data_IF_520904979094
#
_entry.id   IF_520904979094
#
_cell.length_a   1.000
_cell.length_b   1.000
_cell.length_c   1.000
_cell.angle_alpha   90.00
_cell.angle_beta   90.00
_cell.angle_gamma   90.00
#
_symmetry.space_group_name_H-M   'P 1'
#
loop_
_entity.id
_entity.type
_entity.pdbx_description
1 polymer ?
#
# COMPACT_ATOMS: atom_id res chain seq x y z
N UNK A 1 -7.31 -5.49 -29.81
CA UNK A 1 -6.23 -4.84 -28.72
C UNK A 1 -6.08 -3.49 -28.41
N UNK A 2 -6.31 -3.49 -27.02
CA UNK A 2 -6.31 -2.12 -26.92
C UNK A 2 -5.73 -0.84 -27.01
N UNK A 3 -6.23 0.05 -27.23
CA UNK A 3 -5.91 1.77 -27.77
C UNK A 3 -4.25 1.38 -26.97
N UNK A 4 -2.77 1.75 -27.84
CA UNK A 4 -1.56 2.00 -27.18
C UNK A 4 -2.01 3.44 -26.22
N UNK A 5 -2.97 4.38 -26.07
CA UNK A 5 -2.68 5.45 -25.34
C UNK A 5 -3.59 5.21 -24.39
N UNK A 6 -3.68 5.77 -23.19
CA UNK A 6 -4.04 5.51 -22.03
C UNK A 6 -5.27 7.21 -22.05
N UNK A 7 -6.64 6.53 -21.99
CA UNK A 7 -7.52 7.73 -22.14
C UNK A 7 -7.34 8.20 -21.07
N UNK A 8 -7.21 9.49 -20.73
CA UNK A 8 -7.25 10.16 -19.53
C UNK A 8 -8.65 10.42 -18.93
N UNK A 9 -9.85 9.90 -19.51
CA UNK A 9 -11.00 9.81 -18.89
C UNK A 9 -10.74 8.45 -17.81
N UNK A 10 -10.27 7.47 -18.53
CA UNK A 10 -10.39 6.90 -17.26
C UNK A 10 -9.55 6.87 -16.34
N UNK A 11 -9.30 7.66 -16.26
CA UNK A 11 -8.36 8.24 -14.54
C UNK A 11 -8.50 9.45 -14.20
N UNK A 12 -9.78 10.06 -14.52
CA UNK A 12 -10.35 11.46 -14.24
C UNK A 12 -10.66 10.96 -12.59
N UNK A 13 -11.47 10.37 -12.62
CA UNK A 13 -12.64 9.94 -10.93
C UNK A 13 -11.09 9.83 -10.17
N UNK A 14 -9.96 9.05 -10.26
CA UNK A 14 -8.86 9.20 -9.32
C UNK A 14 -7.74 10.03 -9.28
N UNK A 15 -7.60 10.98 -9.83
CA UNK A 15 -7.47 12.18 -10.04
C UNK A 15 -7.73 13.10 -9.06
N UNK A 16 -9.29 13.00 -9.73
CA UNK A 16 -10.40 13.51 -8.48
C UNK A 16 -9.79 13.15 -6.81
N UNK A 17 -10.29 11.93 -6.88
CA UNK A 17 -10.18 11.55 -5.08
C UNK A 17 -8.56 11.88 -4.82
N UNK A 18 -7.51 11.72 -5.28
CA UNK A 18 -6.21 11.88 -4.92
C UNK A 18 -6.26 13.47 -4.50
N UNK A 19 -6.60 14.31 -5.51
CA UNK A 19 -6.79 15.92 -5.08
C UNK A 19 -7.36 16.16 -3.78
N UNK A 20 -8.75 15.66 -3.48
CA UNK A 20 -9.67 15.52 -2.31
C UNK A 20 -8.96 14.93 -1.15
N UNK A 21 -8.35 13.92 -1.14
CA UNK A 21 -7.62 13.26 -0.08
C UNK A 21 -6.48 13.80 0.02
N UNK A 22 -5.33 14.78 -0.79
CA UNK A 22 -4.36 15.77 -0.03
C UNK A 22 -5.00 16.66 0.70
N UNK A 23 -6.12 17.17 0.66
CA UNK A 23 -6.49 18.28 0.86
C UNK A 23 -6.90 17.58 2.57
N UNK A 24 -7.07 16.74 2.93
CA UNK A 24 -7.81 15.83 4.01
C UNK A 24 -6.89 15.01 4.66
N UNK A 25 -5.51 14.82 4.39
CA UNK A 25 -4.31 14.13 4.24
C UNK A 25 -3.87 14.57 5.76
N UNK A 26 -4.15 13.07 6.95
CA UNK A 26 -4.26 13.45 8.46
C UNK A 26 -2.25 12.91 8.88
N UNK A 27 -1.65 12.49 8.15
CA UNK A 27 -0.81 11.66 8.52
C UNK A 27 0.81 12.12 8.53
N UNK A 28 0.74 13.61 8.36
CA UNK A 28 2.01 13.86 7.98
C UNK A 28 2.92 13.97 9.15
N UNK A 29 1.78 13.69 10.47
CA UNK A 29 2.87 13.50 11.36
C UNK A 29 3.78 12.24 11.62
N UNK A 30 3.03 11.29 10.82
CA UNK A 30 4.03 9.68 11.12
C UNK A 30 4.96 9.71 10.68
N UNK A 31 5.64 8.74 11.01
CA UNK A 31 7.21 9.00 10.42
C UNK A 31 7.78 7.91 9.84
N UNK A 32 7.02 7.01 9.91
CA UNK A 32 6.94 5.90 8.97
C UNK A 32 7.81 4.58 9.40
N UNK A 33 7.80 4.91 10.63
CA UNK A 33 7.92 3.18 11.77
C UNK A 33 6.66 2.41 11.85
N UNK A 34 7.22 1.50 12.14
CA UNK A 34 5.39 0.86 12.41
C UNK A 34 5.11 0.66 14.05
N UNK A 35 3.89 1.85 13.78
CA UNK A 35 4.10 1.57 15.14
C UNK A 35 3.69 0.38 16.44
N UNK A 36 2.98 -0.63 15.98
CA UNK A 36 2.78 -1.93 16.38
C UNK A 36 4.07 -3.09 16.22
N UNK A 37 5.25 -2.11 15.56
CA UNK A 37 6.67 -2.95 15.61
C UNK A 37 6.43 -4.22 14.68
N UNK A 38 5.46 -4.37 14.13
CA UNK A 38 4.88 -5.54 12.67
C UNK A 38 5.21 -5.16 11.08
N UNK A 39 5.53 -6.39 10.56
CA UNK A 39 5.44 -6.52 8.71
C UNK A 39 4.51 -7.53 8.61
N UNK A 40 4.20 -7.30 7.91
CA UNK A 40 2.65 -8.00 7.04
C UNK A 40 3.18 -8.31 6.09
N UNK A 41 3.24 -9.41 5.31
CA UNK A 41 3.60 -10.13 4.10
C UNK A 41 2.61 -10.94 3.33
N UNK A 42 2.15 -10.15 2.43
CA UNK A 42 0.66 -10.62 1.57
C UNK A 42 0.51 -10.16 0.19
N UNK A 43 -0.36 -10.85 0.05
CA UNK A 43 -0.84 -10.94 -1.37
C UNK A 43 -1.15 -9.70 -2.09
N UNK A 44 -0.99 -9.82 -2.91
CA UNK A 44 -1.34 -8.43 -4.20
C UNK A 44 -2.27 -8.41 -5.07
N UNK A 45 -3.47 -9.39 -4.17
CA UNK A 45 -4.63 -9.85 -4.69
C UNK A 45 -5.06 -8.06 -4.18
N UNK A 46 -6.00 -7.59 -5.34
CA UNK A 46 -6.92 -6.60 -4.85
C UNK A 46 -7.89 -6.35 -4.14
N UNK A 47 -8.40 -7.77 -3.91
CA UNK A 47 -9.80 -8.01 -2.77
C UNK A 47 -9.21 -8.10 -1.53
N UNK A 48 -7.84 -8.01 -1.38
CA UNK A 48 -7.38 -8.17 0.13
C UNK A 48 -6.94 -6.69 0.44
N UNK A 49 -7.71 -6.13 1.85
CA UNK A 49 -6.51 -4.59 2.09
C UNK A 49 -5.72 -4.83 3.80
N UNK A 50 -4.86 -5.24 3.53
CA UNK A 50 -4.30 -5.53 4.60
C UNK A 50 -4.72 -5.14 6.12
N UNK A 51 -4.36 -3.93 5.97
CA UNK A 51 -5.04 -3.06 7.42
C UNK A 51 -6.48 -3.52 7.81
N UNK A 52 -7.46 -3.75 6.91
CA UNK A 52 -8.16 -3.80 6.96
C UNK A 52 -8.73 -5.33 7.61
N UNK A 53 -7.98 -5.88 7.14
CA UNK A 53 -8.15 -7.54 7.95
C UNK A 53 -7.68 -7.98 8.78
N UNK A 54 -6.54 -7.26 9.53
CA UNK A 54 -6.34 -7.30 10.60
C UNK A 54 -6.62 -6.04 11.63
N UNK A 55 -7.51 -5.18 11.21
CA UNK A 55 -7.70 -4.24 12.29
C UNK A 55 -7.40 -2.84 12.86
N UNK A 56 -6.37 -2.90 11.88
CA UNK A 56 -4.81 -1.77 11.93
C UNK A 56 -5.66 -0.39 11.38
N UNK A 57 -4.76 0.52 11.47
CA UNK A 57 -4.57 2.10 10.52
C UNK A 57 -3.42 1.71 10.15
N UNK A 58 -3.67 3.00 9.28
CA UNK A 58 -2.32 3.53 8.59
C UNK A 58 -1.43 3.76 9.83
N UNK A 59 -0.04 3.08 9.18
CA UNK A 59 1.52 3.66 10.46
C UNK A 59 1.17 2.96 11.42
N UNK A 60 0.30 1.88 11.44
CA UNK A 60 0.51 0.63 13.01
C UNK A 60 1.45 -0.34 12.08
N UNK A 61 1.60 -0.98 10.73
CA UNK A 61 2.21 -1.93 10.23
C UNK A 61 3.01 -1.47 9.06
N UNK A 62 4.27 -2.21 8.62
CA UNK A 62 4.86 -2.44 7.68
C UNK A 62 4.22 -3.58 6.55
N UNK A 63 4.04 -3.17 4.93
CA UNK A 63 3.13 -4.22 4.47
C UNK A 63 4.09 -4.44 3.24
N UNK A 64 4.00 -5.62 2.79
CA UNK A 64 4.60 -5.95 1.87
C UNK A 64 3.91 -6.95 0.80
N UNK A 65 4.05 -6.63 -0.53
CA UNK A 65 2.88 -7.46 -1.01
C UNK A 65 4.02 -8.14 -2.02
N UNK A 66 3.10 -9.04 -2.65
CA UNK A 66 3.82 -9.65 -4.21
C UNK A 66 2.74 -10.97 -4.04
N UNK A 67 3.08 -11.39 -5.37
CA UNK A 67 2.83 -12.46 -5.75
C UNK A 67 2.14 -13.83 -4.88
N UNK A 68 1.08 -14.06 -4.44
CA UNK A 68 1.14 -15.31 -3.26
C UNK A 68 1.84 -14.56 -2.21
N UNK A 69 1.91 -13.53 -1.72
CA UNK A 69 2.43 -13.77 -0.27
C UNK A 69 3.93 -14.48 -0.34
N UNK A 70 5.00 -14.24 -1.20
CA UNK A 70 6.15 -15.54 -1.01
C UNK A 70 7.26 -14.70 -0.48
N UNK A 71 7.85 -15.46 0.44
CA UNK A 71 9.29 -14.69 1.15
C UNK A 71 10.30 -14.88 0.43
N UNK A 72 10.40 -14.05 -0.78
CA UNK A 72 11.58 -13.90 -1.68
C UNK A 72 12.79 -14.04 -0.96
N UNK A 73 13.86 -13.25 -1.67
CA UNK A 73 14.78 -12.80 -1.38
C UNK A 73 14.99 -11.36 -1.62
N UNK A 74 14.10 -10.70 -2.20
CA UNK A 74 13.65 -9.03 -2.16
C UNK A 74 13.33 -8.80 -0.77
N UNK A 75 11.92 -10.12 -0.50
CA UNK A 75 11.38 -9.09 0.33
C UNK A 75 12.26 -9.86 1.87
N UNK A 76 13.03 -10.72 2.13
CA UNK A 76 13.91 -10.75 2.95
C UNK A 76 14.96 -9.76 3.09
N UNK A 77 15.62 -8.83 2.09
CA UNK A 77 16.19 -7.66 2.21
C UNK A 77 15.19 -6.61 2.66
N UNK A 78 13.98 -6.70 1.95
CA UNK A 78 13.10 -5.45 2.57
C UNK A 78 12.65 -5.57 3.97
N UNK A 79 12.47 -6.45 4.62
CA UNK A 79 12.23 -6.94 6.14
C UNK A 79 13.54 -6.67 6.76
N UNK A 80 14.73 -6.88 6.58
CA UNK A 80 15.98 -6.17 6.84
C UNK A 80 16.10 -4.79 6.84
N UNK A 81 15.63 -4.14 6.33
CA UNK A 81 15.61 -2.96 6.33
C UNK A 81 14.42 -1.92 7.21
N UNK A 82 13.50 -3.08 7.13
CA UNK A 82 12.44 -2.42 7.91
C UNK A 82 12.47 -2.27 9.23
N UNK A 83 13.59 -3.20 9.89
CA UNK A 83 13.89 -3.36 11.77
C UNK A 83 14.50 -2.09 11.86
#
# INVERSE_FOLDING_TARGET
>A
MASNSFPHESFDDLLAANAEYQKTFKYSDLTGEARRGLAIVTCMDSRINPLSVMGMSSGDAKILRNAGARVTEDVLRTLVLAT
#
